data_IF_944107367124
#
_entry.id   IF_944107367124
#
_cell.length_a   1.000
_cell.length_b   1.000
_cell.length_c   1.000
_cell.angle_alpha   90.00
_cell.angle_beta   90.00
_cell.angle_gamma   90.00
#
_symmetry.space_group_name_H-M   'P 1'
#
loop_
_entity.id
_entity.type
_entity.pdbx_description
1 polymer ?
#
# COMPACT_ATOMS: atom_id res chain seq x y z
N UNK A 1 -3.73 16.91 -17.02
CA UNK A 1 -2.64 17.86 -15.58
C UNK A 1 -2.40 16.37 -14.32
N UNK A 2 -0.56 16.00 -15.17
CA UNK A 2 -0.38 14.30 -14.39
C UNK A 2 -0.03 14.49 -13.63
N UNK A 3 -0.69 13.69 -12.57
CA UNK A 3 0.33 14.13 -11.23
C UNK A 3 1.36 12.87 -11.63
N UNK A 4 3.09 13.36 -11.74
CA UNK A 4 4.23 12.92 -11.68
C UNK A 4 4.62 11.88 -10.78
N UNK A 5 4.04 10.57 -11.22
CA UNK A 5 4.64 9.14 -11.37
C UNK A 5 6.42 9.57 -11.83
N UNK A 6 7.14 9.73 -11.13
CA UNK A 6 8.44 10.21 -11.50
C UNK A 6 8.26 8.61 -12.56
N UNK A 7 9.11 9.12 -13.25
CA UNK A 7 9.17 8.29 -14.61
C UNK A 7 10.41 6.93 -13.79
N UNK A 8 9.59 5.57 -13.56
CA UNK A 8 9.98 4.90 -13.13
C UNK A 8 11.29 3.93 -14.17
N UNK A 9 11.40 4.76 -15.43
CA UNK A 9 11.63 3.57 -16.59
C UNK A 9 13.29 3.09 -16.65
N UNK A 10 13.96 3.48 -15.96
CA UNK A 10 15.01 3.58 -15.56
C UNK A 10 15.76 2.53 -14.34
N UNK A 11 15.56 0.85 -14.94
CA UNK A 11 15.99 0.22 -13.67
C UNK A 11 17.59 0.23 -13.89
N UNK A 12 18.76 1.36 -14.37
CA UNK A 12 20.26 1.22 -14.08
C UNK A 12 19.92 2.55 -13.11
N UNK A 13 19.06 3.36 -12.79
CA UNK A 13 19.56 4.57 -11.40
C UNK A 13 19.05 3.65 -9.87
N UNK A 14 18.43 2.17 -10.06
CA UNK A 14 18.13 1.84 -8.92
C UNK A 14 19.10 2.11 -7.66
N UNK A 15 19.91 1.61 -7.85
CA UNK A 15 21.61 1.68 -6.49
C UNK A 15 21.88 3.10 -6.71
N UNK A 16 21.49 4.11 -7.13
CA UNK A 16 21.51 5.46 -6.68
C UNK A 16 20.35 5.92 -6.44
N UNK A 17 18.96 5.43 -6.40
CA UNK A 17 17.70 6.32 -6.40
C UNK A 17 17.56 5.29 -5.05
N UNK A 18 18.25 4.40 -4.64
CA UNK A 18 18.00 3.52 -3.25
C UNK A 18 19.27 4.59 -2.12
N UNK A 19 20.17 4.99 -2.54
CA UNK A 19 21.05 5.92 -1.56
C UNK A 19 20.31 7.06 -1.71
N UNK A 20 19.68 8.06 -2.67
CA UNK A 20 19.27 9.42 -2.59
C UNK A 20 17.96 9.21 -1.91
N UNK A 21 16.67 7.93 -1.83
CA UNK A 21 15.46 8.11 -1.28
C UNK A 21 16.10 7.87 0.20
N UNK A 22 17.50 7.03 1.01
CA UNK A 22 17.52 6.77 1.74
C UNK A 22 17.72 8.50 2.40
N UNK A 23 18.37 8.96 1.71
CA UNK A 23 18.75 10.56 2.23
C UNK A 23 17.73 11.71 2.10
N UNK A 24 16.80 11.11 1.40
CA UNK A 24 16.03 12.20 1.71
C UNK A 24 15.02 11.74 2.04
N UNK A 25 14.38 10.61 2.39
CA UNK A 25 13.48 9.64 3.69
C UNK A 25 14.08 10.60 5.19
N UNK A 26 15.34 10.78 5.40
CA UNK A 26 16.20 11.26 6.19
C UNK A 26 15.83 12.74 6.46
N UNK A 27 15.54 13.53 5.47
CA UNK A 27 15.36 15.12 5.81
C UNK A 27 13.93 15.42 5.48
N UNK A 28 13.47 15.75 7.21
CA UNK A 28 12.15 16.20 7.36
C UNK A 28 11.59 17.22 6.62
N UNK A 29 10.99 17.22 5.38
CA UNK A 29 10.37 18.77 4.52
C UNK A 29 10.11 19.60 5.54
N UNK A 30 10.50 20.87 5.99
CA UNK A 30 10.33 21.75 6.75
C UNK A 30 8.78 22.14 6.62
N UNK A 31 7.84 21.38 6.06
CA UNK A 31 6.51 21.68 6.50
C UNK A 31 5.55 20.43 5.50
N UNK A 32 5.97 19.05 5.80
CA UNK A 32 5.42 18.04 5.51
C UNK A 32 4.54 17.47 6.46
N UNK A 33 3.05 18.16 6.53
CA UNK A 33 2.25 17.61 7.50
C UNK A 33 2.25 16.14 7.16
N UNK A 34 2.38 15.40 8.16
CA UNK A 34 2.43 13.70 8.21
C UNK A 34 0.94 13.32 7.79
N UNK A 35 0.36 12.10 7.87
CA UNK A 35 -0.96 11.62 7.74
C UNK A 35 -1.79 12.04 8.81
N UNK A 36 -2.72 12.86 8.98
CA UNK A 36 -3.19 12.63 10.09
C UNK A 36 -3.58 12.12 11.24
N UNK A 37 -3.47 12.30 12.11
CA UNK A 37 -3.61 11.38 13.52
C UNK A 37 -4.90 11.64 14.05
N UNK A 38 -5.98 12.77 13.61
CA UNK A 38 -7.27 12.90 14.43
C UNK A 38 -8.07 13.12 12.70
N UNK A 39 -9.22 13.50 13.41
CA UNK A 39 -10.52 13.80 13.10
C UNK A 39 -10.63 12.42 11.49
N UNK A 40 -11.30 12.03 10.63
CA UNK A 40 -12.05 11.69 9.40
C UNK A 40 -11.08 11.73 8.17
N UNK A 41 -9.93 11.20 8.10
CA UNK A 41 -8.94 11.07 7.04
C UNK A 41 -9.24 9.73 5.97
N UNK A 42 -9.12 9.94 4.88
CA UNK A 42 -9.35 8.81 3.92
C UNK A 42 -7.73 8.21 3.58
N UNK A 43 -7.82 6.83 3.61
CA UNK A 43 -6.91 5.91 3.62
C UNK A 43 -6.95 5.57 2.05
N UNK A 44 -5.75 5.24 1.36
CA UNK A 44 -6.07 4.73 -0.37
C UNK A 44 -5.50 3.22 0.57
N UNK A 45 -6.56 2.32 -0.42
CA UNK A 45 -6.11 0.67 -0.06
C UNK A 45 -5.91 -0.29 -1.02
N UNK A 46 -5.27 -0.80 -1.42
CA UNK A 46 -5.08 -1.69 -3.21
C UNK A 46 -4.55 -3.15 -2.64
N UNK A 47 -5.78 -3.22 -2.95
CA UNK A 47 -5.99 -5.00 -3.41
C UNK A 47 -5.18 -5.81 -4.49
N UNK A 48 -4.19 -6.02 -4.65
CA UNK A 48 -3.41 -6.89 -5.88
C UNK A 48 -2.83 -8.45 -5.67
N UNK A 49 -3.16 -8.77 -6.72
CA UNK A 49 -2.63 -10.03 -7.05
C UNK A 49 -1.80 -9.85 -7.97
N UNK A 50 -0.91 -11.53 -7.93
CA UNK A 50 0.35 -11.75 -9.06
C UNK A 50 -0.26 -12.02 -10.18
N UNK A 51 0.82 -12.85 -11.44
CA UNK A 51 0.39 -12.97 -12.65
C UNK A 51 0.06 -14.89 -11.99
N UNK A 52 1.05 -14.65 -11.41
CA UNK A 52 0.93 -16.91 -10.21
C UNK A 52 0.30 -16.53 -9.09
N UNK A 53 -0.08 -15.71 -8.99
CA UNK A 53 -0.59 -14.82 -7.34
C UNK A 53 -1.66 -14.66 -7.73
N UNK A 54 -3.22 -15.05 -7.87
CA UNK A 54 -4.02 -14.48 -8.19
C UNK A 54 -4.86 -13.77 -6.86
N UNK A 55 -5.50 -13.07 -6.54
CA UNK A 55 -6.15 -12.75 -5.46
C UNK A 55 -7.26 -12.98 -4.86
N UNK A 56 -7.52 -13.51 -4.13
CA UNK A 56 -9.00 -14.53 -4.16
C UNK A 56 -10.15 -13.81 -3.18
N UNK A 57 -9.74 -12.82 -2.60
CA UNK A 57 -11.00 -12.21 -1.64
C UNK A 57 -11.70 -11.19 -2.42
N UNK A 58 -12.36 -10.53 -1.69
CA UNK A 58 -13.06 -10.00 -2.65
C UNK A 58 -13.15 -8.18 -2.01
N UNK A 59 -13.27 -7.13 -3.23
CA UNK A 59 -13.17 -5.86 -2.99
C UNK A 59 -14.16 -5.97 -1.12
N UNK A 60 -15.77 -6.04 -1.72
CA UNK A 60 -16.49 -6.44 -0.53
C UNK A 60 -15.99 -6.56 1.04
N UNK A 61 -15.49 -7.64 0.80
CA UNK A 61 -15.21 -8.47 2.64
C UNK A 61 -13.84 -7.46 2.74
N UNK A 62 -12.82 -6.94 1.78
CA UNK A 62 -11.89 -6.34 2.88
C UNK A 62 -13.05 -4.88 2.98
N UNK A 63 -13.60 -4.28 2.13
CA UNK A 63 -14.25 -3.23 2.75
C UNK A 63 -14.85 -3.33 4.22
N UNK A 64 -15.43 -4.52 4.26
CA UNK A 64 -16.10 -4.81 5.70
C UNK A 64 -14.98 -4.82 6.79
N UNK A 65 -13.81 -5.79 6.46
CA UNK A 65 -12.91 -5.89 7.44
C UNK A 65 -12.28 -4.72 7.87
N UNK A 66 -12.37 -3.62 6.84
CA UNK A 66 -11.26 -2.40 7.13
C UNK A 66 -12.25 -1.25 7.83
N UNK A 67 -13.64 -1.11 7.27
CA UNK A 67 -14.95 0.14 7.86
C UNK A 67 -16.01 -0.44 7.92
N UNK A 68 -16.59 -2.12 8.09
CA UNK A 68 -17.49 -1.92 9.04
C UNK A 68 -18.08 -2.30 10.37
N UNK A 69 -18.57 -0.95 10.94
CA UNK A 69 -19.18 -0.77 12.78
C UNK A 69 -19.31 -2.55 13.11
N UNK A 70 -18.85 -2.97 14.28
CA UNK A 70 -19.07 -4.38 14.85
C UNK A 70 -18.32 -5.53 13.71
N UNK A 71 -17.73 -5.59 12.88
CA UNK A 71 -17.16 -6.58 12.00
C UNK A 71 -17.22 -7.60 12.89
N UNK A 72 -18.10 -9.17 12.70
CA UNK A 72 -17.80 -10.18 13.62
C UNK A 72 -17.29 -11.18 12.62
N UNK A 73 -17.01 -11.55 11.61
CA UNK A 73 -16.48 -12.76 10.75
C UNK A 73 -15.24 -12.88 11.43
N UNK A 74 -15.43 -14.40 11.24
CA UNK A 74 -14.10 -15.39 12.23
C UNK A 74 -13.77 -15.22 13.37
N UNK A 75 -14.81 -14.11 14.29
CA UNK A 75 -14.27 -14.05 15.57
C UNK A 75 -13.94 -12.92 15.35
N UNK A 76 -13.52 -11.96 14.59
CA UNK A 76 -13.10 -10.63 15.12
C UNK A 76 -14.35 -9.84 16.20
N UNK A 77 -13.72 -8.70 16.72
CA UNK A 77 -14.36 -8.10 17.68
C UNK A 77 -14.41 -6.69 17.08
N UNK A 78 -14.50 -6.38 15.98
CA UNK A 78 -14.55 -5.18 15.12
C UNK A 78 -13.87 -4.87 14.00
N UNK A 79 -14.45 -4.11 13.28
CA UNK A 79 -12.93 -3.58 12.09
C UNK A 79 -11.80 -3.00 12.56
N UNK A 80 -10.64 -3.02 11.63
CA UNK A 80 -9.88 -1.71 11.54
C UNK A 80 -10.20 -0.80 12.15
N UNK A 81 -11.30 0.14 11.45
CA UNK A 81 -11.90 1.80 11.70
C UNK A 81 -12.48 1.21 13.10
N UNK A 82 -12.97 0.28 13.80
CA UNK A 82 -14.14 0.35 15.32
C UNK A 82 -12.33 0.17 16.03
N UNK A 83 -11.08 -0.66 15.89
CA UNK A 83 -10.22 -0.13 16.50
C UNK A 83 -9.47 1.36 16.69
N UNK A 84 -9.23 1.81 15.74
CA UNK A 84 -8.62 2.97 15.77
C UNK A 84 -9.55 3.75 16.52
N UNK A 85 -10.92 3.77 16.46
CA UNK A 85 -11.47 4.54 17.37
C UNK A 85 -11.62 4.11 18.64
N UNK A 86 -11.87 3.07 18.63
CA UNK A 86 -11.86 2.85 20.59
C UNK A 86 -10.26 3.29 20.90
N UNK A 87 -9.27 2.96 20.10
CA UNK A 87 -8.00 3.02 21.15
C UNK A 87 -7.35 4.30 20.83
N UNK A 88 -8.71 5.72 20.29
CA UNK A 88 -8.11 7.15 20.35
C UNK A 88 -9.34 8.20 20.95
N UNK A 89 -10.08 7.39 21.86
CA UNK A 89 -11.28 7.48 22.38
C UNK A 89 -12.54 8.62 21.50
N UNK A 90 -12.06 8.24 19.86
CA UNK A 90 -12.93 8.27 19.30
C UNK A 90 -12.70 9.66 18.38
N UNK A 91 -11.33 9.65 18.89
CA UNK A 91 -10.82 11.54 18.24
C UNK A 91 -9.97 10.96 16.80
N UNK A 92 -9.55 9.83 16.50
CA UNK A 92 -9.33 9.57 14.84
C UNK A 92 -10.21 8.04 14.00
N UNK A 93 -10.81 8.56 13.31
CA UNK A 93 -11.82 7.51 12.98
C UNK A 93 -11.53 7.27 11.38
N UNK A 94 -10.39 6.87 10.70
CA UNK A 94 -10.09 6.86 9.77
C UNK A 94 -11.13 6.33 8.90
N UNK A 95 -11.06 6.59 7.83
CA UNK A 95 -12.20 5.42 6.05
C UNK A 95 -10.93 5.23 5.04
N UNK A 96 -11.00 3.57 4.71
CA UNK A 96 -10.56 2.88 4.24
C UNK A 96 -11.23 2.87 2.42
N UNK A 97 -10.61 3.72 2.06
CA UNK A 97 -11.27 3.64 0.23
C UNK A 97 -10.24 2.37 -0.40
N UNK A 98 -11.22 1.22 -0.51
CA UNK A 98 -10.53 -0.33 -1.45
C UNK A 98 -10.79 -0.26 -2.59
N UNK A 99 -9.44 -0.62 -3.35
CA UNK A 99 -9.41 -0.82 -4.57
C UNK A 99 -8.91 -1.89 -4.92
N UNK A 100 -9.21 -2.58 -6.33
CA UNK A 100 -9.16 -3.74 -6.74
C UNK A 100 -10.14 -4.79 -6.49
N UNK A 101 -9.24 -6.36 -6.83
CA UNK A 101 -8.40 -6.63 -6.85
C UNK A 101 -7.75 -6.46 -8.18
N UNK A 102 -6.58 -5.97 -8.20
CA UNK A 102 -5.95 -5.80 -9.24
C UNK A 102 -4.97 -6.48 -9.50
N UNK A 103 -4.70 -7.10 -10.72
CA UNK A 103 -3.30 -8.56 -11.27
C UNK A 103 -2.64 -7.33 -11.66
N UNK A 104 -1.31 -7.81 -11.23
CA UNK A 104 0.04 -7.30 -11.80
C UNK A 104 0.36 -8.11 -12.87
N UNK A 105 0.97 -7.64 -14.41
CA UNK A 105 1.60 -8.82 -15.11
C UNK A 105 3.01 -9.06 -14.53
N UNK A 106 3.63 -9.17 -13.47
CA UNK A 106 4.72 -9.62 -13.26
C UNK A 106 4.22 -11.12 -11.83
N UNK A 107 5.14 -12.27 -11.98
CA UNK A 107 5.40 -13.02 -11.04
C UNK A 107 5.62 -12.95 -9.48
N UNK A 108 4.97 -12.94 -8.42
CA UNK A 108 5.34 -12.32 -6.81
C UNK A 108 6.94 -12.76 -7.14
N UNK A 109 7.97 -13.68 -7.47
CA UNK A 109 8.73 -13.88 -7.55
C UNK A 109 10.09 -12.66 -7.90
N UNK A 110 9.50 -12.09 -8.97
CA UNK A 110 10.36 -10.43 -9.28
C UNK A 110 9.94 -9.58 -8.72
N UNK A 111 9.17 -9.20 -7.76
CA UNK A 111 9.20 -8.58 -6.52
C UNK A 111 9.91 -8.76 -5.40
N UNK A 112 9.75 -10.27 -5.03
CA UNK A 112 10.35 -11.04 -3.82
C UNK A 112 11.39 -11.51 -3.85
N UNK A 113 11.72 -12.11 -4.78
CA UNK A 113 12.79 -13.07 -4.91
C UNK A 113 13.99 -12.64 -4.80
N UNK A 114 14.53 -13.39 -3.47
CA UNK A 114 15.92 -12.93 -3.20
C UNK A 114 17.12 -12.37 -4.07
N UNK A 115 18.08 -11.47 -3.86
CA UNK A 115 18.89 -11.09 -4.26
C UNK A 115 20.06 -11.17 -3.88
N UNK A 116 20.86 -11.76 -3.45
CA UNK A 116 22.34 -11.48 -2.64
C UNK A 116 22.33 -11.85 -1.36
N UNK A 117 21.91 -10.83 -0.27
CA UNK A 117 22.08 -11.14 1.02
C UNK A 117 20.70 -10.74 2.01
N UNK A 118 19.55 -11.48 1.43
CA UNK A 118 18.32 -12.44 2.03
C UNK A 118 17.46 -10.77 1.86
N UNK A 119 17.30 -9.77 0.77
CA UNK A 119 17.03 -8.75 0.58
C UNK A 119 15.79 -8.68 -0.48
N UNK A 120 13.99 -8.59 -0.54
CA UNK A 120 13.39 -8.65 -1.80
C UNK A 120 14.31 -7.70 -2.88
N UNK A 121 14.19 -8.57 -4.04
CA UNK A 121 14.92 -8.43 -5.16
C UNK A 121 14.12 -6.89 -5.18
N UNK A 122 12.97 -6.40 -5.45
CA UNK A 122 12.58 -5.01 -5.94
C UNK A 122 10.40 -5.21 -5.51
N UNK A 123 10.19 -4.64 -3.88
CA UNK A 123 9.10 -4.72 -3.38
C UNK A 123 8.72 -3.53 -3.90
N UNK A 124 9.78 -2.49 -4.23
CA UNK A 124 8.93 -0.56 -4.46
C UNK A 124 8.57 -1.09 -5.24
N UNK A 125 9.17 -1.72 -6.78
CA UNK A 125 8.22 -1.99 -8.13
C UNK A 125 7.00 -2.26 -8.01
N UNK A 126 6.75 -3.44 -6.86
CA UNK A 126 5.23 -3.74 -7.02
C UNK A 126 4.46 -2.88 -6.49
N UNK A 127 4.80 -1.92 -5.17
CA UNK A 127 3.93 -0.41 -5.04
C UNK A 127 3.43 0.36 -6.52
N UNK A 128 5.21 0.47 -7.08
CA UNK A 128 4.95 1.78 -8.23
C UNK A 128 3.67 0.64 -9.41
N UNK A 129 4.31 -0.55 -9.60
CA UNK A 129 2.79 -0.92 -10.73
C UNK A 129 1.61 -1.05 -10.31
N UNK A 130 1.52 -1.40 -8.73
CA UNK A 130 0.63 -1.29 -8.16
C UNK A 130 -0.70 0.08 -8.13
N UNK A 131 0.04 1.19 -7.74
CA UNK A 131 -0.54 2.42 -8.19
C UNK A 131 -0.34 2.98 -9.51
N UNK A 132 0.57 2.00 -10.49
CA UNK A 132 -0.03 3.05 -11.98
C UNK A 132 -1.00 1.99 -12.39
N UNK A 133 -1.38 0.65 -11.77
CA UNK A 133 -2.68 -0.26 -12.29
C UNK A 133 -3.83 0.76 -11.57
N UNK A 134 -3.91 1.21 -10.59
CA UNK A 134 -4.92 1.41 -9.88
C UNK A 134 -5.54 2.92 -10.30
N UNK A 135 -4.53 4.06 -11.11
CA UNK A 135 -4.72 4.74 -12.06
C UNK A 135 -5.30 4.73 -13.22
N UNK A 136 -5.13 3.84 -13.59
CA UNK A 136 -5.32 3.28 -15.11
C UNK A 136 -6.70 2.86 -15.16
N UNK A 137 -7.13 1.88 -13.72
CA UNK A 137 -8.80 2.13 -13.07
C UNK A 137 -9.50 2.99 -12.56
N UNK A 138 -8.48 4.37 -13.14
CA UNK A 138 -9.90 5.37 -12.76
C UNK A 138 -9.76 5.54 -11.04
N UNK A 139 -8.37 5.16 -10.07
CA UNK A 139 -8.57 5.77 -8.66
C UNK A 139 -8.14 7.14 -9.18
N UNK A 140 -8.26 8.11 -8.12
CA UNK A 140 -8.33 9.26 -7.94
C UNK A 140 -7.28 9.94 -6.67
N UNK A 141 -5.44 9.69 -7.07
CA UNK A 141 -4.59 9.85 -5.91
C UNK A 141 -4.52 11.03 -5.23
N UNK A 142 -5.33 12.08 -6.06
CA UNK A 142 -5.13 13.38 -5.57
C UNK A 142 -6.57 13.65 -4.68
N UNK A 143 -7.36 12.19 -4.01
CA UNK A 143 -8.20 12.55 -3.21
C UNK A 143 -7.45 12.07 -1.54
N UNK A 144 -6.34 11.76 -1.64
CA UNK A 144 -5.51 11.16 -0.72
C UNK A 144 -4.55 11.75 -0.58
N UNK A 145 -4.07 12.99 -1.58
CA UNK A 145 -3.13 13.74 -0.89
C UNK A 145 -3.45 15.09 0.04
N UNK A 146 -3.92 14.83 1.37
CA UNK A 146 -4.50 15.63 2.29
C UNK A 146 -3.83 17.10 2.73
N UNK A 147 -2.61 17.29 2.23
CA UNK A 147 -2.04 18.61 3.09
C UNK A 147 -1.74 19.39 1.22
N UNK A 148 -2.17 18.82 0.43
CA UNK A 148 -2.02 19.31 -1.29
C UNK A 148 -0.58 19.80 -1.19
N UNK A 149 0.23 18.44 -1.18
CA UNK A 149 1.57 18.68 -1.41
C UNK A 149 2.24 18.26 -2.54
N UNK A 150 1.20 17.64 -3.46
CA UNK A 150 1.62 16.09 -4.75
C UNK A 150 2.09 15.15 -4.55
N UNK A 151 1.76 14.95 -3.20
CA UNK A 151 2.52 13.51 -2.58
C UNK A 151 1.52 13.06 -2.49
N UNK A 152 1.23 11.42 -2.54
CA UNK A 152 0.18 10.46 -1.46
C UNK A 152 0.89 10.55 -0.25
N UNK A 153 -0.02 10.67 1.02
CA UNK A 153 -0.10 10.68 2.18
C UNK A 153 0.25 9.49 2.97
N UNK A 154 -0.85 8.59 2.26
CA UNK A 154 -0.90 6.87 2.73
C UNK A 154 -1.66 6.45 1.73
N UNK A 155 -0.76 5.21 1.61
CA UNK A 155 -1.31 3.67 0.75
C UNK A 155 -0.97 2.34 1.68
N UNK A 156 -1.78 1.89 1.80
CA UNK A 156 -1.89 0.64 2.01
C UNK A 156 -1.96 -0.37 0.71
N UNK A 157 -1.24 -1.09 0.75
CA UNK A 157 -1.04 -2.22 -0.12
C UNK A 157 -0.89 -3.78 0.57
N UNK A 158 -2.17 -4.82 0.02
CA UNK A 158 -2.29 -5.94 0.46
C UNK A 158 -2.49 -6.66 -0.90
N UNK A 159 -1.42 -7.46 -1.17
CA UNK A 159 -0.69 -8.41 -1.76
C UNK A 159 -0.92 -10.21 -1.69
N UNK A 160 -1.80 -10.86 -2.52
CA UNK A 160 -1.72 -12.04 -2.45
C UNK A 160 -1.06 -13.16 -2.73
N UNK A 161 -1.37 -14.40 -1.07
CA UNK A 161 -0.55 -15.35 -0.98
C UNK A 161 0.37 -15.00 0.18
N UNK A 162 1.29 -15.90 0.77
CA UNK A 162 2.31 -15.98 2.23
C UNK A 162 3.21 -15.03 2.05
N UNK A 163 3.70 -14.09 2.83
CA UNK A 163 4.85 -13.99 3.01
C UNK A 163 6.10 -14.58 3.55
N UNK A 164 7.45 -14.08 3.72
CA UNK A 164 8.49 -14.91 4.20
C UNK A 164 8.51 -14.88 6.09
N UNK A 165 8.18 -13.91 6.55
CA UNK A 165 7.95 -14.16 7.37
C UNK A 165 6.51 -15.52 8.66
N UNK A 166 5.65 -15.73 7.36
CA UNK A 166 4.73 -16.30 7.67
C UNK A 166 5.18 -17.94 7.37
N UNK A 167 6.55 -18.23 7.06
CA UNK A 167 6.84 -19.67 6.63
C UNK A 167 6.86 -20.05 4.85
N UNK A 168 6.65 -18.68 4.26
CA UNK A 168 6.86 -19.10 2.43
C UNK A 168 8.45 -19.09 2.36
N UNK A 169 8.41 -19.29 1.00
CA UNK A 169 9.96 -19.59 0.75
C UNK A 169 10.66 -18.42 0.05
N UNK A 170 11.82 -18.29 -0.30
CA UNK A 170 12.59 -17.01 -0.21
C UNK A 170 12.08 -16.33 -1.83
N UNK A 171 11.12 -16.87 -2.59
CA UNK A 171 10.71 -16.15 -3.82
C UNK A 171 9.25 -15.31 -3.57
N UNK A 172 8.83 -15.27 -2.13
CA UNK A 172 7.78 -14.17 -1.83
C UNK A 172 8.73 -12.89 -1.57
N UNK A 173 7.57 -12.07 -1.00
CA UNK A 173 7.54 -10.69 -0.17
C UNK A 173 7.91 -11.35 1.18
N UNK A 174 9.38 -10.14 1.61
CA UNK A 174 9.42 -10.52 3.23
C UNK A 174 8.33 -9.31 4.39
#
# INVERSE_FOLDING_TARGET
NGFLVEDFSIVEQSKHIATARRNAAIRPKENAKGFPITGQPKSLVLLVGFKDQPFTETQENFDKLLNESGYAYNGATGSCRDYFIDASDSVFQPHFDVFGPFDLDRNVAYYGGEEGNSHDRDPYQMIADACQVAAENGVNFADYDLDNDNVLDNVFVYYAGHNQAEGADANTIW
#
